data_IF_683742220225
#
_entry.id   IF_683742220225
#
_cell.length_a   1.000
_cell.length_b   1.000
_cell.length_c   1.000
_cell.angle_alpha   90.00
_cell.angle_beta   90.00
_cell.angle_gamma   90.00
#
_symmetry.space_group_name_H-M   'P 1'
#
loop_
_entity.id
_entity.type
_entity.pdbx_description
1 polymer ?
#
# COMPACT_ATOMS: atom_id res chain seq x y z
N UNK A 1 -23.12 -3.99 22.09
CA UNK A 1 -24.03 -4.01 21.40
C UNK A 1 -24.15 -3.99 20.05
N UNK A 2 -23.97 -5.09 19.65
CA UNK A 2 -24.25 -5.76 18.42
C UNK A 2 -25.44 -6.16 18.16
N UNK A 3 -26.34 -5.48 17.27
CA UNK A 3 -27.72 -5.30 17.00
C UNK A 3 -27.53 -4.68 15.52
N UNK A 4 -27.79 -6.58 14.81
CA UNK A 4 -28.44 -6.23 13.40
C UNK A 4 -27.75 -5.27 11.94
N UNK A 5 -26.68 -5.63 11.68
CA UNK A 5 -26.13 -5.82 10.31
C UNK A 5 -26.96 -7.36 9.31
N UNK A 6 -28.49 -7.21 9.25
CA UNK A 6 -29.54 -8.19 9.20
C UNK A 6 -29.01 -9.18 7.81
N UNK A 7 -29.15 -10.24 7.92
CA UNK A 7 -28.33 -11.35 6.44
C UNK A 7 -29.48 -10.80 5.74
N UNK A 8 -30.54 -10.41 5.69
CA UNK A 8 -32.01 -10.25 5.17
C UNK A 8 -31.96 -9.40 3.98
N UNK A 9 -30.90 -7.95 4.19
CA UNK A 9 -30.30 -7.09 2.91
C UNK A 9 -29.79 -7.87 2.02
N UNK A 10 -29.08 -8.66 2.61
CA UNK A 10 -28.35 -9.56 1.07
C UNK A 10 -28.81 -10.06 0.11
N UNK A 11 -30.12 -9.99 0.49
CA UNK A 11 -30.91 -11.36 -0.25
C UNK A 11 -32.31 -10.21 -1.24
N UNK A 12 -32.59 -8.74 -0.80
CA UNK A 12 -32.84 -8.43 -1.91
C UNK A 12 -32.53 -7.74 -2.92
N UNK A 13 -31.37 -8.55 -3.52
CA UNK A 13 -30.87 -8.28 -4.93
C UNK A 13 -31.86 -8.53 -6.27
N UNK A 14 -33.03 -8.66 -6.55
CA UNK A 14 -33.96 -8.60 -7.25
C UNK A 14 -35.35 -7.59 -7.51
N UNK A 15 -34.63 -6.40 -7.49
CA UNK A 15 -35.81 -5.71 -8.47
C UNK A 15 -35.10 -4.86 -9.63
N UNK A 16 -35.00 -5.16 -10.34
CA UNK A 16 -34.60 -4.70 -12.03
C UNK A 16 -34.87 -3.65 -11.90
N UNK A 17 -34.04 -2.69 -12.70
CA UNK A 17 -33.85 -1.28 -13.07
C UNK A 17 -34.53 -1.05 -14.64
N UNK A 18 -35.37 -0.18 -15.23
CA UNK A 18 -35.35 -0.01 -16.14
C UNK A 18 -34.38 0.83 -17.05
N UNK A 19 -34.12 -0.22 -18.15
CA UNK A 19 -33.28 0.98 -18.93
C UNK A 19 -31.63 1.61 -18.31
N UNK A 20 -31.26 0.38 -19.14
CA UNK A 20 -29.74 0.76 -19.69
C UNK A 20 -28.31 1.10 -19.23
N UNK A 21 -28.28 0.60 -17.45
CA UNK A 21 -27.18 0.84 -16.82
C UNK A 21 -26.45 -0.21 -16.16
N UNK A 22 -25.95 -0.64 -15.79
CA UNK A 22 -25.26 -1.50 -15.06
C UNK A 22 -25.23 -0.97 -13.82
N UNK A 23 -25.83 -1.75 -12.54
CA UNK A 23 -25.46 -1.27 -11.56
C UNK A 23 -24.30 -0.82 -10.79
N UNK A 24 -23.61 0.30 -10.04
CA UNK A 24 -22.68 -0.17 -9.79
C UNK A 24 -21.97 -0.54 -8.25
N UNK A 25 -22.82 -2.05 -8.75
CA UNK A 25 -22.09 -3.14 -7.61
C UNK A 25 -21.31 -3.46 -7.38
N UNK A 26 -20.22 -3.33 -8.27
CA UNK A 26 -18.53 -3.25 -8.18
C UNK A 26 -17.93 -1.65 -6.77
N UNK A 27 -18.76 -0.82 -6.47
CA UNK A 27 -18.16 0.29 -6.05
C UNK A 27 -18.65 -0.09 -4.27
N UNK A 28 -19.82 -0.08 -4.57
CA UNK A 28 -20.56 -0.55 -2.92
C UNK A 28 -19.76 -1.57 -2.26
N UNK A 29 -19.94 -2.67 -3.29
CA UNK A 29 -19.07 -3.95 -2.97
C UNK A 29 -17.55 -3.81 -2.01
N UNK A 30 -16.96 -2.61 -3.03
CA UNK A 30 -15.47 -2.11 -2.37
C UNK A 30 -15.64 -1.28 -1.19
N UNK A 31 -16.70 -0.83 -1.02
CA UNK A 31 -16.75 0.24 0.58
C UNK A 31 -17.17 -0.51 1.54
N UNK A 32 -17.94 -2.03 1.12
CA UNK A 32 -18.29 -2.43 2.49
C UNK A 32 -17.05 -3.74 2.44
N UNK A 33 -16.35 -3.99 1.70
CA UNK A 33 -15.20 -5.17 1.78
C UNK A 33 -13.89 -5.12 2.33
N UNK A 34 -13.38 -3.37 1.66
CA UNK A 34 -12.00 -2.29 2.18
C UNK A 34 -11.84 -3.02 3.80
N UNK A 35 -12.89 -1.96 4.17
CA UNK A 35 -13.00 -1.60 5.64
C UNK A 35 -12.65 -2.64 6.69
N UNK A 36 -13.06 -3.79 6.54
CA UNK A 36 -12.57 -4.60 7.33
C UNK A 36 -11.16 -5.50 7.14
N UNK A 37 -10.85 -5.81 5.70
CA UNK A 37 -9.89 -6.52 4.85
C UNK A 37 -8.45 -5.22 5.37
N UNK A 38 -8.80 -4.19 4.73
CA UNK A 38 -7.73 -3.56 5.87
C UNK A 38 -7.41 -3.18 7.15
N UNK A 39 -8.58 -3.68 8.25
CA UNK A 39 -8.59 -3.64 9.42
C UNK A 39 -7.61 -4.59 10.20
N UNK A 40 -8.34 -6.21 9.54
CA UNK A 40 -7.60 -7.78 9.64
C UNK A 40 -5.77 -6.89 9.24
N UNK A 41 -5.72 -6.41 7.64
CA UNK A 41 -3.96 -6.53 7.20
C UNK A 41 -3.16 -5.50 8.45
N UNK A 42 -3.94 -4.22 8.82
CA UNK A 42 -3.16 -3.56 9.98
C UNK A 42 -2.97 -4.15 10.98
N UNK A 43 -4.35 -4.90 11.45
CA UNK A 43 -3.95 -5.20 13.15
C UNK A 43 -2.83 -6.79 12.72
N UNK A 44 -2.82 -7.38 12.07
CA UNK A 44 -1.91 -8.61 11.87
C UNK A 44 -0.31 -7.60 10.90
N UNK A 45 -0.82 -6.89 10.13
CA UNK A 45 0.99 -6.15 9.80
C UNK A 45 1.41 -5.75 11.00
N UNK A 46 0.77 -4.66 11.76
CA UNK A 46 1.30 -3.98 12.73
C UNK A 46 1.99 -4.81 13.95
N UNK A 47 1.27 -5.70 13.94
CA UNK A 47 1.79 -6.68 15.43
C UNK A 47 3.06 -7.69 14.60
N UNK A 48 2.73 -8.19 13.68
CA UNK A 48 3.97 -8.94 13.04
C UNK A 48 5.58 -8.10 12.17
N UNK A 49 5.11 -6.74 12.07
CA UNK A 49 6.29 -5.87 11.69
C UNK A 49 7.17 -5.43 12.76
N UNK A 50 6.00 -4.69 13.84
CA UNK A 50 6.45 -4.29 14.85
C UNK A 50 7.71 -5.56 15.82
N UNK A 51 6.94 -7.11 16.00
CA UNK A 51 7.96 -7.73 16.68
C UNK A 51 9.12 -8.45 15.34
N UNK A 52 9.00 -8.00 14.18
CA UNK A 52 9.89 -8.32 13.45
C UNK A 52 11.38 -7.37 14.04
N UNK A 53 10.48 -5.66 13.83
CA UNK A 53 11.66 -4.49 14.21
C UNK A 53 11.93 -4.78 15.69
N UNK A 54 11.06 -5.23 16.14
CA UNK A 54 11.84 -5.79 17.78
C UNK A 54 13.05 -6.55 18.10
N UNK A 55 12.82 -7.83 17.01
CA UNK A 55 13.97 -8.48 16.92
C UNK A 55 15.38 -7.83 16.04
N UNK A 56 15.26 -7.28 15.18
CA UNK A 56 16.14 -6.86 14.78
C UNK A 56 17.01 -5.49 15.31
N UNK A 57 16.51 -4.72 15.84
CA UNK A 57 16.87 -4.11 17.27
C UNK A 57 17.44 -4.13 18.56
N UNK A 58 17.06 -5.62 18.62
CA UNK A 58 17.05 -5.87 20.31
C UNK A 58 17.77 -7.20 19.87
N UNK A 59 17.35 -7.89 18.99
CA UNK A 59 18.22 -9.47 19.02
C UNK A 59 19.16 -9.52 17.87
N UNK A 60 19.07 -9.21 16.67
CA UNK A 60 19.89 -9.82 15.78
C UNK A 60 21.63 -8.68 16.30
N UNK A 61 22.46 -10.02 16.87
CA UNK A 61 23.92 -9.03 17.11
C UNK A 61 24.87 -9.22 15.88
N UNK A 62 24.69 -9.86 15.05
CA UNK A 62 25.49 -9.42 13.37
C UNK A 62 25.01 -9.11 12.39
N UNK A 63 25.06 -8.12 11.95
CA UNK A 63 24.51 -7.58 10.64
C UNK A 63 25.16 -7.95 9.24
N UNK A 64 24.47 -8.69 8.60
CA UNK A 64 24.75 -9.10 7.33
C UNK A 64 24.12 -8.56 6.13
N UNK A 65 24.32 -8.34 4.99
CA UNK A 65 23.35 -7.20 3.70
C UNK A 65 22.21 -7.95 3.72
N UNK A 66 21.36 -9.33 3.39
CA UNK A 66 20.59 -10.19 3.97
C UNK A 66 19.43 -9.59 5.07
N UNK A 67 20.06 -8.91 6.33
CA UNK A 67 19.57 -8.71 7.32
C UNK A 67 19.19 -7.39 6.95
N UNK A 68 20.22 -6.58 6.90
CA UNK A 68 19.87 -4.78 6.52
C UNK A 68 18.85 -4.83 5.37
N UNK A 69 18.65 -5.53 4.22
CA UNK A 69 17.74 -5.31 3.49
C UNK A 69 16.22 -5.91 3.95
N UNK A 70 16.37 -7.07 4.73
CA UNK A 70 15.10 -7.50 5.48
C UNK A 70 15.08 -6.47 6.73
N UNK A 71 15.66 -5.66 7.47
CA UNK A 71 15.24 -4.65 8.24
C UNK A 71 14.78 -2.90 7.49
N UNK A 72 15.53 -2.85 6.19
CA UNK A 72 14.85 -1.87 5.06
C UNK A 72 13.32 -2.19 4.70
N UNK A 73 12.94 -3.52 5.21
CA UNK A 73 11.69 -3.76 4.49
C UNK A 73 10.99 -3.56 5.62
N UNK A 74 11.26 -3.75 6.84
CA UNK A 74 10.23 -3.98 8.27
C UNK A 74 10.05 -2.23 8.31
N UNK A 75 11.10 -1.32 8.00
CA UNK A 75 10.47 -0.26 8.33
C UNK A 75 9.87 0.56 7.09
N UNK A 76 10.01 0.17 6.07
CA UNK A 76 8.88 0.62 4.84
C UNK A 76 7.26 0.35 5.27
N UNK A 77 7.37 -1.00 5.12
CA UNK A 77 6.15 -1.97 5.64
C UNK A 77 5.33 -1.63 7.28
N UNK A 78 6.57 -1.31 8.59
CA UNK A 78 5.72 -0.45 9.34
C UNK A 78 5.17 1.26 9.12
N UNK A 79 5.73 1.70 8.11
CA UNK A 79 5.59 3.58 8.06
C UNK A 79 4.19 3.05 7.49
N UNK A 80 3.87 2.02 6.19
CA UNK A 80 2.71 1.89 5.08
C UNK A 80 1.81 2.07 6.14
N UNK A 81 2.14 0.78 7.12
CA UNK A 81 1.02 0.18 8.01
C UNK A 81 0.14 1.26 8.73
N UNK A 82 0.97 2.36 9.18
CA UNK A 82 0.79 3.33 10.17
C UNK A 82 0.35 4.58 9.36
N UNK A 83 0.23 4.14 8.26
CA UNK A 83 -0.95 5.33 7.65
C UNK A 83 -2.36 4.60 6.70
N UNK A 84 -2.51 3.69 6.90
CA UNK A 84 -3.49 2.81 6.71
C UNK A 84 -5.07 3.09 7.49
N UNK A 85 -4.77 3.30 9.13
CA UNK A 85 -5.99 3.85 9.53
C UNK A 85 -6.38 4.84 9.57
N UNK A 86 -5.58 5.97 8.84
CA UNK A 86 -5.95 7.58 8.34
C UNK A 86 -7.12 7.35 6.96
N UNK A 87 -6.58 5.75 5.95
CA UNK A 87 -7.31 5.26 5.10
C UNK A 87 -8.70 5.11 5.62
N UNK A 88 -8.67 4.06 6.17
CA UNK A 88 -9.57 3.07 6.84
C UNK A 88 -10.77 3.98 7.67
N UNK A 89 -10.56 5.55 8.46
CA UNK A 89 -11.18 6.54 8.80
C UNK A 89 -12.13 7.11 7.83
N UNK A 90 -11.18 8.17 6.65
CA UNK A 90 -11.75 8.17 5.17
C UNK A 90 -12.89 7.19 4.59
N UNK A 91 -12.83 5.95 4.99
CA UNK A 91 -13.57 5.10 3.51
C UNK A 91 -14.46 5.33 4.82
N UNK A 92 -14.48 4.62 6.00
CA UNK A 92 -15.72 4.96 6.90
C UNK A 92 -16.75 5.95 7.05
N UNK A 93 -16.08 7.88 7.50
CA UNK A 93 -16.74 9.02 7.01
C UNK A 93 -17.58 8.95 5.33
N UNK A 94 -16.25 8.31 4.91
CA UNK A 94 -16.80 8.72 3.08
C UNK A 94 -16.49 10.17 2.77
N UNK A 95 -15.87 10.60 3.40
CA UNK A 95 -14.70 11.65 2.84
C UNK A 95 -13.30 11.97 3.94
N UNK A 96 -12.59 12.79 3.05
CA UNK A 96 -11.21 13.30 4.00
C UNK A 96 -11.08 14.25 4.40
N UNK A 97 -10.41 13.79 5.77
CA UNK A 97 -10.97 14.98 6.95
C UNK A 97 -9.08 15.91 7.27
N UNK A 98 -8.23 15.39 6.91
CA UNK A 98 -6.98 15.39 7.22
C UNK A 98 -5.91 16.16 6.28
N UNK A 99 -6.56 16.77 5.29
CA UNK A 99 -6.35 17.99 4.72
C UNK A 99 -5.37 17.43 3.29
N UNK A 100 -5.31 18.37 2.54
CA UNK A 100 -3.62 17.55 1.58
C UNK A 100 -2.61 17.21 1.96
N UNK A 101 -2.10 17.71 2.23
CA UNK A 101 -0.61 17.33 2.86
C UNK A 101 -0.71 15.82 3.10
N UNK A 102 -1.43 15.13 4.25
CA UNK A 102 -1.94 14.10 4.95
C UNK A 102 -2.19 13.33 3.81
N UNK A 103 -3.03 13.49 2.49
CA UNK A 103 -3.39 12.69 1.49
C UNK A 103 -2.24 12.57 0.43
N UNK A 104 -1.27 13.48 0.30
CA UNK A 104 -0.32 13.21 -0.53
C UNK A 104 0.88 12.51 0.44
N UNK A 105 0.95 12.69 1.72
CA UNK A 105 1.85 11.57 2.79
C UNK A 105 1.30 10.43 1.99
N UNK A 106 0.29 10.09 2.43
CA UNK A 106 -0.53 8.65 2.92
C UNK A 106 -0.38 8.04 1.10
N UNK A 107 -0.94 8.59 0.03
CA UNK A 107 -0.46 8.37 -1.06
C UNK A 107 0.92 7.83 -1.67
N UNK A 108 2.19 8.67 -0.86
CA UNK A 108 3.38 8.34 -1.15
C UNK A 108 4.18 7.57 -0.77
N UNK A 109 3.58 7.11 0.57
CA UNK A 109 3.77 6.21 1.56
C UNK A 109 3.24 4.79 0.77
N UNK A 110 2.07 4.30 0.64
CA UNK A 110 1.55 3.31 -0.04
C UNK A 110 2.36 2.83 -1.56
N UNK A 111 2.04 3.63 -2.41
CA UNK A 111 3.19 3.58 -3.98
C UNK A 111 4.40 3.25 -3.36
N UNK A 112 5.15 3.87 -2.68
CA UNK A 112 6.91 3.92 -2.29
C UNK A 112 7.20 2.51 -1.38
N UNK A 113 6.09 2.24 -0.63
CA UNK A 113 6.46 1.11 0.20
C UNK A 113 5.88 -0.40 -0.79
N UNK A 114 4.73 -0.35 -1.62
CA UNK A 114 4.59 -1.21 -2.71
C UNK A 114 5.99 -1.39 -3.66
N UNK A 115 6.67 -0.38 -4.48
CA UNK A 115 7.95 -0.56 -5.12
C UNK A 115 8.89 -1.40 -3.97
N UNK A 116 8.88 -0.34 -2.99
CA UNK A 116 10.41 -1.07 -2.63
C UNK A 116 10.60 -2.38 -1.76
N UNK A 117 8.79 -2.97 -0.95
CA UNK A 117 9.45 -4.16 -1.03
C UNK A 117 9.04 -4.98 -1.66
N UNK A 118 8.84 -4.96 -2.94
CA UNK A 118 8.83 -5.78 -4.19
C UNK A 118 10.13 -5.61 -4.67
N UNK A 119 10.86 -4.49 -4.47
CA UNK A 119 12.60 -4.14 -4.65
C UNK A 119 13.17 -4.71 -3.70
N UNK A 120 13.09 -4.82 -2.53
CA UNK A 120 13.85 -5.65 -1.57
C UNK A 120 13.75 -6.90 -1.45
N UNK A 121 12.54 -7.45 -1.48
CA UNK A 121 12.31 -8.69 -1.78
C UNK A 121 13.40 -9.09 -2.98
N UNK A 122 13.41 -9.03 -4.11
CA UNK A 122 13.73 -9.41 -5.38
C UNK A 122 15.29 -9.11 -5.00
N UNK A 123 15.77 -7.95 -4.52
CA UNK A 123 17.13 -8.35 -3.93
C UNK A 123 17.63 -9.35 -3.03
N UNK A 124 16.78 -9.57 -1.87
CA UNK A 124 16.96 -10.34 -0.76
C UNK A 124 16.86 -12.08 -1.91
N UNK A 125 16.03 -12.39 -2.67
CA UNK A 125 15.77 -13.62 -2.79
C UNK A 125 16.99 -14.01 -4.36
N UNK A 126 17.87 -12.68 -5.04
CA UNK A 126 18.61 -13.09 -5.65
C UNK A 126 19.81 -12.92 -4.83
N UNK A 127 20.38 -12.22 -3.50
CA UNK A 127 21.40 -12.46 -3.25
C UNK A 127 21.53 -13.99 -2.12
N UNK A 128 19.84 -14.50 -1.31
CA UNK A 128 20.14 -16.06 -1.00
C UNK A 128 20.37 -17.29 -2.34
N UNK A 129 19.76 -16.38 -3.64
CA UNK A 129 20.32 -18.02 -4.56
C UNK A 129 21.28 -17.60 -4.96
N UNK A 130 22.56 -16.55 -4.74
CA UNK A 130 23.85 -16.94 -4.93
C UNK A 130 24.99 -17.16 -3.53
N UNK A 131 24.09 -17.17 -2.40
CA UNK A 131 24.72 -17.80 -1.49
C UNK A 131 24.44 -18.96 -1.47
N UNK A 132 23.43 -19.81 -2.03
CA UNK A 132 23.16 -21.48 -2.44
C UNK A 132 23.55 -21.78 -3.05
N UNK A 133 23.64 -21.16 -4.08
CA UNK A 133 23.64 -21.90 -5.51
C UNK A 133 25.29 -22.00 -5.70
N UNK A 134 25.61 -20.62 -5.48
CA UNK A 134 27.19 -20.11 -6.05
C UNK A 134 28.17 -19.20 -4.88
N UNK A 135 28.64 -20.49 -3.83
CA UNK A 135 29.11 -20.44 -2.93
C UNK A 135 30.30 -19.21 -2.55
N UNK A 136 31.25 -19.10 -3.95
CA UNK A 136 32.27 -18.52 -4.30
C UNK A 136 31.94 -16.97 -5.11
N UNK A 137 30.42 -17.01 -5.00
CA UNK A 137 30.36 -15.67 -5.88
C UNK A 137 30.49 -14.54 -5.60
N UNK A 138 31.32 -13.34 -6.04
CA UNK A 138 31.43 -11.65 -5.52
C UNK A 138 30.40 -11.77 -4.49
N UNK A 139 28.86 -11.48 -4.37
CA UNK A 139 27.97 -11.40 -3.96
C UNK A 139 27.92 -12.19 -2.42
N UNK A 140 28.71 -13.23 -2.67
CA UNK A 140 28.87 -13.81 -0.82
C UNK A 140 30.00 -12.73 -0.29
N UNK A 141 30.65 -12.34 -0.83
CA UNK A 141 31.46 -11.41 -0.31
C UNK A 141 31.19 -9.83 0.00
N UNK A 142 29.87 -9.69 -0.73
CA UNK A 142 29.40 -8.33 -0.40
C UNK A 142 29.87 -7.97 0.55
N UNK A 143 29.84 -6.90 1.30
CA UNK A 143 30.15 -6.31 2.49
C UNK A 143 29.41 -5.06 3.11
N UNK A 144 28.69 -5.20 4.24
CA UNK A 144 27.66 -4.17 4.58
C UNK A 144 28.00 -3.49 3.96
N UNK A 145 28.90 -2.13 3.30
CA UNK A 145 28.96 -1.02 2.93
C UNK A 145 28.31 -1.22 1.25
N UNK A 146 28.55 -2.31 0.44
CA UNK A 146 28.09 -2.49 -0.62
C UNK A 146 26.75 -2.49 -0.29
N UNK A 147 25.96 -3.25 0.56
CA UNK A 147 24.66 -3.91 0.76
C UNK A 147 23.71 -2.18 1.28
N UNK A 148 24.54 -1.39 2.02
CA UNK A 148 24.11 -0.16 2.57
C UNK A 148 23.54 0.84 0.76
N UNK A 149 24.70 0.50 0.62
CA UNK A 149 24.76 1.40 -1.10
C UNK A 149 23.60 1.31 -2.23
N UNK A 150 23.55 -0.47 -2.31
CA UNK A 150 22.48 -0.98 -3.52
C UNK A 150 21.12 -0.24 -2.59
N UNK A 151 20.86 -0.76 -1.00
CA UNK A 151 19.27 -0.32 -0.58
C UNK A 151 19.81 1.13 -0.74
N UNK A 152 20.55 1.97 -0.89
CA UNK A 152 20.31 3.32 -0.93
C UNK A 152 19.82 3.68 -2.82
N UNK A 153 20.24 2.77 -3.14
CA UNK A 153 20.17 2.83 -4.45
C UNK A 153 18.65 2.40 -5.27
N UNK A 154 18.35 1.65 -4.20
CA UNK A 154 16.73 0.57 -4.41
C UNK A 154 15.86 1.70 -3.82
N UNK A 155 15.88 2.62 -2.30
CA UNK A 155 15.32 3.63 -2.28
C UNK A 155 15.21 4.87 -3.13
N UNK A 156 16.13 5.24 -3.83
CA UNK A 156 16.41 6.48 -4.76
C UNK A 156 15.42 6.25 -6.21
N UNK A 157 15.27 4.69 -6.38
CA UNK A 157 14.69 4.23 -7.90
C UNK A 157 13.72 4.39 -7.46
N UNK A 158 12.98 3.55 -6.17
CA UNK A 158 11.67 3.37 -5.68
C UNK A 158 10.77 5.21 -5.85
N UNK A 159 11.69 5.68 -5.05
CA UNK A 159 10.86 7.41 -4.36
C UNK A 159 11.30 8.40 -5.45
N UNK A 160 12.21 8.27 -6.85
CA UNK A 160 12.69 9.37 -7.89
C UNK A 160 10.94 9.47 -8.32
N UNK A 161 11.11 8.50 -9.20
CA UNK A 161 9.78 8.65 -9.76
C UNK A 161 8.28 9.23 -9.09
N UNK A 162 8.30 8.75 -7.76
CA UNK A 162 6.96 9.25 -6.77
C UNK A 162 6.69 10.29 -6.63
N UNK A 163 8.33 11.28 -6.15
CA UNK A 163 8.38 12.75 -5.59
C UNK A 163 7.39 13.86 -6.33
N UNK A 164 6.73 13.24 -7.63
CA UNK A 164 5.62 14.22 -8.16
C UNK A 164 4.48 14.04 -7.72
N UNK A 165 4.20 12.90 -6.67
CA UNK A 165 3.07 12.74 -6.05
C UNK A 165 2.81 13.72 -4.82
N UNK A 166 3.83 13.98 -4.11
CA UNK A 166 3.70 15.12 -3.08
C UNK A 166 4.13 16.73 -3.92
N UNK A 167 3.83 16.65 -4.79
CA UNK A 167 3.85 17.72 -5.52
C UNK A 167 2.56 18.81 -6.00
N UNK A 168 1.79 17.47 -6.33
CA UNK A 168 0.16 17.34 -7.31
C UNK A 168 -0.62 17.39 -6.00
N UNK A 169 -1.88 18.20 -6.55
CA UNK A 169 -3.15 17.99 -5.26
C UNK A 169 -4.08 16.50 -6.21
N UNK A 170 -3.91 15.84 -4.52
CA UNK A 170 -4.67 14.76 -5.31
C UNK A 170 -5.85 14.65 -4.04
N UNK A 171 -6.48 15.81 -3.96
CA UNK A 171 -8.05 16.06 -3.32
C UNK A 171 -9.07 16.21 -4.49
N UNK A 172 -9.56 15.57 -4.78
CA UNK A 172 -11.02 15.96 -5.50
C UNK A 172 -12.61 15.93 -4.72
N UNK A 173 -12.69 17.28 -4.97
CA UNK A 173 -14.35 17.40 -4.19
C UNK A 173 -15.23 16.88 -5.01
N UNK A 174 -16.23 16.64 -4.67
CA UNK A 174 -17.34 15.72 -5.17
C UNK A 174 -18.59 16.13 -4.42
N UNK A 175 -19.17 17.38 -4.94
CA UNK A 175 -19.67 17.67 -4.11
C UNK A 175 -19.81 18.46 -2.48
N UNK A 176 -20.16 18.54 -1.65
CA UNK A 176 -19.99 18.26 -0.07
C UNK A 176 -18.45 18.19 0.28
N UNK A 177 -18.17 16.89 -0.46
CA UNK A 177 -17.37 15.41 0.66
C UNK A 177 -15.83 15.59 -0.74
N UNK A 178 -14.65 15.80 0.15
CA UNK A 178 -13.57 16.18 -0.04
C UNK A 178 -13.24 14.13 -0.22
N UNK A 179 -12.59 13.99 -1.08
CA UNK A 179 -11.76 12.35 -1.48
C UNK A 179 -10.45 12.65 -1.83
N UNK A 180 -9.31 12.07 -0.85
CA UNK A 180 -8.23 11.86 -1.39
C UNK A 180 -8.27 10.68 -2.16
N UNK A 181 -8.06 10.82 -3.79
CA UNK A 181 -8.02 10.26 -4.45
C UNK A 181 -6.86 8.82 -4.74
N UNK A 182 -7.13 7.80 -4.32
CA UNK A 182 -6.08 7.02 -4.25
C UNK A 182 -6.90 5.94 -5.65
N UNK A 183 -7.55 5.22 -5.86
CA UNK A 183 -8.23 3.98 -6.19
C UNK A 183 -9.80 4.43 -6.32
N UNK A 184 -10.41 4.71 -7.39
CA UNK A 184 -11.70 3.95 -7.77
C UNK A 184 -11.82 4.20 -9.12
N UNK A 185 -11.13 2.81 -9.76
CA UNK A 185 -11.63 2.81 -11.16
C UNK A 185 -10.47 3.08 -12.32
N UNK A 186 -9.69 2.30 -12.42
CA UNK A 186 -9.03 2.35 -13.75
C UNK A 186 -9.93 2.25 -15.05
N UNK A 187 -10.72 1.83 -14.69
CA UNK A 187 -12.25 1.20 -15.48
C UNK A 187 -12.76 3.24 -15.97
N UNK A 188 -12.49 4.16 -15.19
CA UNK A 188 -13.26 5.87 -15.51
C UNK A 188 -11.86 6.02 -16.43
N UNK A 189 -10.84 5.91 -16.29
CA UNK A 189 -9.85 6.55 -17.41
C UNK A 189 -9.92 6.39 -18.76
N UNK A 190 -10.22 4.86 -18.94
CA UNK A 190 -10.54 4.17 -20.38
C UNK A 190 -11.78 5.00 -20.80
N UNK A 191 -13.22 4.84 -20.05
CA UNK A 191 -14.50 5.73 -20.29
C UNK A 191 -14.38 7.41 -20.05
N UNK A 192 -13.24 8.02 -19.97
CA UNK A 192 -13.58 9.37 -19.99
C UNK A 192 -12.34 9.66 -21.30
N UNK A 193 -11.95 8.92 -21.29
CA UNK A 193 -10.57 9.46 -22.37
C UNK A 193 -11.50 9.08 -23.77
N UNK A 194 -12.45 7.79 -24.58
CA UNK A 194 -13.47 7.99 -25.34
C UNK A 194 -14.50 9.18 -25.07
N UNK A 195 -14.85 9.86 -24.32
CA UNK A 195 -15.88 11.09 -23.94
C UNK A 195 -15.30 11.87 -24.67
N UNK A 196 -13.71 12.60 -24.18
CA UNK A 196 -13.23 13.39 -24.40
C UNK A 196 -13.07 13.64 -25.76
N UNK A 197 -12.82 12.52 -26.65
CA UNK A 197 -12.74 12.85 -28.04
C UNK A 197 -13.64 12.30 -29.18
N UNK A 198 -15.07 13.03 -29.18
CA UNK A 198 -16.12 12.98 -29.46
C UNK A 198 -16.81 14.09 -29.50
#
# INVERSE_FOLDING_TARGET
MLTELNVTTMLNFTTAPPVGGCPPVGIQLEGLLLPPVLTIDVTLGLLGNAVALWIFCFKVKKWNPNTLFLFNLVIADFLALVSLPLRIHALLLGHWVFGDAMCRINLFLMFSNRSASIALMTVVAIYRYFKVVHPHHRVNLMTRRQAAFVSLIVWFLVIGPRVPMLAFNHIKRRGHRTQCFFFTSYKVRELLAEVEVV
#
